data_IF_361398996269
#
_entry.id   IF_361398996269
#
_cell.length_a   1.000
_cell.length_b   1.000
_cell.length_c   1.000
_cell.angle_alpha   90.00
_cell.angle_beta   90.00
_cell.angle_gamma   90.00
#
_symmetry.space_group_name_H-M   'P 1'
#
loop_
_entity.id
_entity.type
_entity.pdbx_description
1 polymer ?
#
# COMPACT_ATOMS: atom_id res chain seq x y z
N UNK A 1 28.29 15.97 -30.69
CA UNK A 1 28.65 15.51 -29.37
C UNK A 1 28.29 15.59 -28.10
N UNK A 2 28.29 17.15 -28.02
CA UNK A 2 27.95 17.50 -26.61
C UNK A 2 26.52 17.95 -26.43
N UNK A 3 26.10 18.01 -27.02
CA UNK A 3 24.25 17.69 -26.73
C UNK A 3 24.14 16.30 -26.35
N UNK A 4 24.32 15.80 -26.45
CA UNK A 4 23.95 13.88 -26.35
C UNK A 4 24.69 13.71 -24.71
N UNK A 5 25.53 14.26 -24.30
CA UNK A 5 26.00 14.43 -23.02
C UNK A 5 25.33 15.03 -21.93
N UNK A 6 25.19 16.31 -22.29
CA UNK A 6 23.91 17.14 -21.58
C UNK A 6 22.61 16.21 -20.86
N UNK A 7 22.37 15.93 -22.18
CA UNK A 7 20.89 15.48 -22.31
C UNK A 7 21.09 13.95 -21.15
N UNK A 8 22.22 13.33 -21.45
CA UNK A 8 22.44 12.08 -20.51
C UNK A 8 22.42 12.38 -18.96
N UNK A 9 23.28 13.55 -18.28
CA UNK A 9 23.58 15.02 -17.42
C UNK A 9 22.14 14.89 -17.00
N UNK A 10 20.87 15.42 -17.59
CA UNK A 10 19.69 15.83 -17.46
C UNK A 10 19.05 14.35 -16.59
N UNK A 11 19.25 13.68 -17.73
CA UNK A 11 18.21 12.32 -17.71
C UNK A 11 18.80 11.60 -15.79
N UNK A 12 19.75 11.61 -15.72
CA UNK A 12 20.86 11.21 -14.63
C UNK A 12 19.80 12.28 -13.07
N UNK A 13 20.20 13.55 -13.48
CA UNK A 13 19.43 14.29 -12.86
C UNK A 13 17.93 14.36 -11.78
N UNK A 14 17.29 13.73 -13.18
CA UNK A 14 15.99 13.71 -13.18
C UNK A 14 15.46 12.21 -12.61
N UNK A 15 16.32 11.06 -13.13
CA UNK A 15 16.01 9.55 -12.38
C UNK A 15 16.34 10.10 -11.01
N UNK A 16 17.56 10.95 -10.35
CA UNK A 16 17.73 11.10 -8.69
C UNK A 16 16.75 11.87 -8.08
N UNK A 17 15.77 12.65 -8.52
CA UNK A 17 14.62 13.35 -8.15
C UNK A 17 13.62 12.36 -8.15
N UNK A 18 13.55 11.68 -9.18
CA UNK A 18 12.27 10.44 -8.86
C UNK A 18 12.49 9.71 -7.75
N UNK A 19 13.68 9.01 -7.69
CA UNK A 19 14.26 7.82 -6.44
C UNK A 19 14.26 8.74 -5.47
N UNK A 20 14.85 10.12 -5.03
CA UNK A 20 14.51 10.93 -3.75
C UNK A 20 12.91 10.86 -3.96
N UNK A 21 12.18 11.03 -4.87
CA UNK A 21 10.77 11.51 -4.21
C UNK A 21 10.22 9.89 -3.84
N UNK A 22 10.26 8.97 -4.48
CA UNK A 22 9.97 7.44 -4.12
C UNK A 22 10.21 7.13 -2.94
N UNK A 23 11.68 7.64 -2.53
CA UNK A 23 12.22 7.32 -0.64
C UNK A 23 11.23 8.04 -0.06
N UNK A 24 10.67 9.40 -0.31
CA UNK A 24 9.88 10.00 0.70
C UNK A 24 8.49 9.20 1.00
N UNK A 25 7.75 9.06 -0.20
CA UNK A 25 6.79 8.29 -0.54
C UNK A 25 6.76 6.79 0.54
N UNK A 26 7.83 6.03 0.05
CA UNK A 26 8.28 4.90 1.24
C UNK A 26 7.88 5.18 2.70
N UNK A 27 8.53 6.67 3.25
CA UNK A 27 8.61 6.76 4.21
C UNK A 27 7.72 7.33 4.57
N UNK A 28 7.15 7.88 3.97
CA UNK A 28 5.14 8.57 4.36
C UNK A 28 4.68 7.30 4.59
N UNK A 29 4.50 6.40 3.43
CA UNK A 29 3.70 5.12 3.79
C UNK A 29 3.97 4.38 5.30
N UNK A 30 5.54 4.06 5.12
CA UNK A 30 5.76 4.04 6.84
C UNK A 30 5.15 3.99 7.93
N UNK A 31 5.13 5.23 7.88
CA UNK A 31 4.70 6.11 9.08
C UNK A 31 2.90 6.39 8.83
N UNK A 32 2.62 5.99 7.76
CA UNK A 32 1.25 5.56 7.98
C UNK A 32 0.65 4.51 8.58
N UNK A 33 -0.50 4.59 9.37
CA UNK A 33 -0.86 3.20 10.26
C UNK A 33 -2.37 3.38 10.48
N UNK A 34 -2.96 2.21 10.57
CA UNK A 34 -4.68 1.50 10.04
C UNK A 34 -4.59 0.56 10.89
N UNK A 35 -5.59 0.07 11.67
CA UNK A 35 -6.13 -1.05 12.63
C UNK A 35 -7.10 -1.73 11.92
N UNK A 36 -7.14 -2.95 11.64
CA UNK A 36 -8.03 -3.72 11.63
C UNK A 36 -8.63 -4.73 13.20
N UNK A 37 -10.08 -4.42 12.99
CA UNK A 37 -10.37 -5.40 14.43
C UNK A 37 -11.53 -6.25 14.15
N UNK A 38 -11.62 -7.22 15.16
CA UNK A 38 -12.92 -8.11 15.29
C UNK A 38 -12.96 -8.53 16.42
N UNK A 39 -13.83 -9.04 16.37
CA UNK A 39 -15.04 -9.48 17.88
C UNK A 39 -15.10 -8.42 18.99
N UNK A 40 -15.44 -7.51 18.19
CA UNK A 40 -16.02 -5.91 18.89
C UNK A 40 -14.75 -5.34 19.59
N UNK A 41 -13.30 -5.46 18.56
CA UNK A 41 -12.28 -5.01 19.37
C UNK A 41 -11.44 -6.06 19.90
N UNK A 42 -11.78 -7.03 20.24
CA UNK A 42 -11.21 -8.07 20.63
C UNK A 42 -9.61 -8.51 20.52
N UNK A 43 -9.99 -8.17 19.55
CA UNK A 43 -8.94 -8.37 18.74
C UNK A 43 -8.67 -7.29 17.23
N UNK A 44 -6.89 -6.92 17.79
CA UNK A 44 -6.98 -5.75 16.92
C UNK A 44 -5.49 -6.00 16.18
N UNK A 45 -5.31 -5.04 15.12
CA UNK A 45 -3.91 -5.68 13.81
C UNK A 45 -3.57 -4.32 13.82
N UNK A 46 -2.44 -3.98 13.84
CA UNK A 46 -1.95 -2.33 13.26
C UNK A 46 -1.50 -3.02 12.10
N UNK A 47 -1.29 -2.03 10.98
CA UNK A 47 -0.45 -2.31 9.85
C UNK A 47 -0.05 -0.60 9.44
N UNK A 48 1.12 -0.78 8.62
CA UNK A 48 1.51 0.17 8.11
C UNK A 48 1.19 0.64 6.58
N UNK A 49 1.17 1.43 5.91
CA UNK A 49 1.26 1.25 4.49
C UNK A 49 1.82 0.77 3.42
N UNK A 50 3.35 0.12 4.33
CA UNK A 50 4.10 -0.48 3.65
C UNK A 50 3.24 -2.44 4.05
N UNK A 51 2.20 -2.42 4.41
CA UNK A 51 2.00 -3.65 4.46
C UNK A 51 2.46 -4.72 5.52
N UNK A 52 2.85 -3.83 6.74
CA UNK A 52 3.90 -4.71 7.83
C UNK A 52 2.91 -4.45 9.07
N UNK A 53 2.65 -6.21 9.48
CA UNK A 53 2.06 -5.78 10.85
C UNK A 53 2.72 -5.03 11.71
N UNK A 54 2.38 -4.85 12.70
CA UNK A 54 3.16 -3.62 13.69
C UNK A 54 3.06 -3.98 14.85
N UNK A 55 1.47 -4.34 15.11
CA UNK A 55 1.28 -4.72 16.14
C UNK A 55 0.11 -6.12 16.25
N UNK A 56 0.11 -6.34 17.31
CA UNK A 56 -1.41 -7.51 17.47
C UNK A 56 -1.87 -7.74 19.12
N UNK A 57 -2.76 -6.74 19.08
CA UNK A 57 -3.45 -7.06 20.26
C UNK A 57 -4.72 -7.64 20.97
N UNK A 58 -4.72 -8.83 22.03
CA UNK A 58 -5.57 -9.96 21.81
C UNK A 58 -5.99 -9.20 23.23
N UNK A 59 -7.58 -9.20 23.23
CA UNK A 59 -8.25 -8.79 24.77
C UNK A 59 -7.43 -10.34 25.49
N UNK A 60 -7.38 -9.62 26.78
CA UNK A 60 -6.78 -11.45 27.70
C UNK A 60 -7.93 -12.36 27.74
N UNK A 61 -9.34 -11.50 27.87
CA UNK A 61 -10.91 -12.42 28.28
C UNK A 61 -11.25 -13.16 26.96
N UNK A 62 -10.66 -12.94 25.82
CA UNK A 62 -10.79 -13.79 24.60
C UNK A 62 -9.78 -15.32 24.98
N UNK A 63 -8.62 -15.39 25.19
CA UNK A 63 -7.79 -15.64 25.42
C UNK A 63 -8.43 -16.84 26.75
N UNK A 64 -8.58 -16.07 28.03
CA UNK A 64 -9.31 -16.73 28.98
C UNK A 64 -10.27 -18.03 28.32
N UNK A 65 -11.04 -17.46 27.74
CA UNK A 65 -12.24 -18.65 26.94
C UNK A 65 -11.91 -19.94 26.80
N UNK A 66 -10.23 -20.09 25.78
CA UNK A 66 -9.65 -21.07 25.80
C UNK A 66 -10.36 -21.83 24.49
N UNK A 67 -11.11 -21.22 23.44
CA UNK A 67 -11.49 -21.33 22.17
C UNK A 67 -10.91 -20.81 21.34
N UNK A 68 -9.68 -22.07 20.66
CA UNK A 68 -8.57 -21.92 19.77
C UNK A 68 -9.34 -21.17 18.43
N UNK A 69 -10.36 -22.14 18.15
CA UNK A 69 -10.71 -21.59 16.98
C UNK A 69 -11.91 -20.39 16.67
N UNK A 70 -12.21 -19.93 17.80
CA UNK A 70 -12.81 -18.49 17.50
C UNK A 70 -11.32 -17.45 17.72
N UNK A 71 -10.39 -17.15 18.70
CA UNK A 71 -9.05 -17.06 17.99
C UNK A 71 -8.81 -17.06 17.22
N UNK A 72 -8.65 -18.23 16.31
CA UNK A 72 -8.18 -18.06 14.98
C UNK A 72 -8.80 -17.25 13.97
N UNK A 73 -9.70 -17.71 13.84
CA UNK A 73 -10.93 -16.72 13.13
C UNK A 73 -11.12 -15.39 13.26
N UNK A 74 -11.11 -14.97 14.59
CA UNK A 74 -11.08 -13.73 14.63
C UNK A 74 -9.88 -12.90 14.53
N UNK A 75 -8.24 -13.58 14.14
CA UNK A 75 -7.19 -13.20 13.89
C UNK A 75 -7.41 -12.41 12.87
N UNK A 76 -7.50 -14.04 11.67
CA UNK A 76 -7.76 -14.17 10.66
C UNK A 76 -8.50 -12.65 10.35
N UNK A 77 -9.92 -12.66 10.73
CA UNK A 77 -10.72 -11.67 9.92
C UNK A 77 -10.02 -10.16 10.44
N UNK A 78 -9.23 -9.81 11.48
CA UNK A 78 -8.57 -8.76 12.06
C UNK A 78 -7.53 -8.49 10.99
N UNK A 79 -7.09 -9.65 10.81
CA UNK A 79 -5.56 -9.14 9.59
C UNK A 79 -6.33 -8.78 8.18
N UNK A 80 -7.44 -9.38 7.94
CA UNK A 80 -7.93 -8.98 6.65
C UNK A 80 -8.57 -8.26 6.47
N UNK A 81 -8.92 -7.51 7.72
CA UNK A 81 -9.66 -5.83 7.80
C UNK A 81 -8.44 -4.99 7.43
N UNK A 82 -7.55 -4.98 8.23
CA UNK A 82 -6.41 -4.61 8.46
C UNK A 82 -5.90 -4.04 7.13
N UNK A 83 -5.67 -5.33 6.11
CA UNK A 83 -4.67 -5.57 5.05
C UNK A 83 -6.04 -4.56 4.43
N UNK A 84 -7.15 -4.99 4.19
CA UNK A 84 -7.95 -3.76 3.11
C UNK A 84 -8.50 -2.35 3.45
N UNK A 85 -8.17 -1.83 4.35
CA UNK A 85 -7.72 -0.87 5.11
C UNK A 85 -6.42 -0.05 4.90
N UNK A 86 -5.27 -0.75 4.78
CA UNK A 86 -3.85 -0.45 4.48
C UNK A 86 -3.94 -0.37 2.98
N UNK A 87 -4.55 -1.23 2.02
CA UNK A 87 -4.33 -1.09 0.81
C UNK A 87 -5.51 0.37 0.04
N UNK A 88 -6.53 0.54 1.15
CA UNK A 88 -7.46 1.79 0.78
C UNK A 88 -6.49 3.16 1.05
N UNK A 89 -5.67 3.15 2.13
CA UNK A 89 -4.93 4.18 2.43
C UNK A 89 -3.85 4.08 1.78
N UNK A 90 -3.11 3.42 1.19
CA UNK A 90 -1.97 3.02 0.02
C UNK A 90 -2.67 3.87 -1.02
N UNK A 91 -3.60 2.81 -1.86
CA UNK A 91 -4.24 3.84 -2.73
C UNK A 91 -4.69 5.45 -2.78
N UNK A 92 -4.83 5.75 -0.85
CA UNK A 92 -5.27 7.18 -1.04
C UNK A 92 -4.10 7.73 -0.95
N UNK A 93 -2.73 7.40 -0.60
CA UNK A 93 -1.36 8.64 -0.24
C UNK A 93 -1.27 8.53 -1.21
N UNK A 94 -1.04 7.27 -2.47
CA UNK A 94 -0.20 7.81 -3.56
C UNK A 94 -1.15 8.20 -4.49
N UNK A 95 -2.09 8.95 -4.68
CA UNK A 95 -3.59 9.63 -5.60
C UNK A 95 -2.86 11.03 -4.38
N UNK A 96 -2.57 11.14 -3.66
CA UNK A 96 -2.24 12.53 -3.16
C UNK A 96 -1.22 12.98 -3.42
N UNK A 97 0.11 12.33 -3.22
CA UNK A 97 1.74 12.22 -3.34
C UNK A 97 1.56 12.27 -5.35
N UNK A 98 1.17 11.75 -5.76
CA UNK A 98 0.91 11.85 -7.12
C UNK A 98 0.11 12.48 -7.96
N UNK A 99 -0.98 13.07 -7.29
CA UNK A 99 -1.66 13.86 -7.59
C UNK A 99 -1.33 15.85 -8.10
N UNK A 100 -0.31 16.07 -7.47
CA UNK A 100 0.36 17.08 -7.77
C UNK A 100 1.33 16.79 -9.59
N UNK A 101 1.09 15.72 -10.18
CA UNK A 101 2.15 15.40 -11.15
C UNK A 101 1.20 15.21 -12.31
N UNK A 102 1.01 16.03 -13.10
CA UNK A 102 0.25 15.07 -14.37
C UNK A 102 0.65 13.97 -15.26
N UNK A 103 0.18 12.82 -14.96
CA UNK A 103 0.85 11.86 -16.11
C UNK A 103 1.23 11.90 -17.53
N UNK A 104 2.08 12.49 -17.93
CA UNK A 104 2.15 12.00 -19.50
C UNK A 104 0.98 10.97 -20.14
N UNK A 105 0.34 11.84 -21.02
CA UNK A 105 -1.19 10.45 -21.66
C UNK A 105 -0.24 9.23 -22.12
N UNK A 106 0.76 9.34 -22.53
CA UNK A 106 1.59 7.80 -22.97
C UNK A 106 1.42 6.99 -21.46
N UNK A 107 1.71 7.41 -20.42
CA UNK A 107 1.90 6.67 -19.14
C UNK A 107 0.16 6.32 -18.99
N UNK A 108 -0.09 7.45 -19.09
CA UNK A 108 -1.72 6.62 -18.60
C UNK A 108 -2.55 5.96 -19.24
N UNK A 109 -2.52 6.02 -20.60
CA UNK A 109 -2.49 5.09 -22.02
C UNK A 109 -1.86 3.35 -21.47
N UNK A 110 -0.57 3.46 -21.31
CA UNK A 110 -0.19 2.17 -21.09
C UNK A 110 -0.37 1.59 -19.82
N UNK A 111 -0.85 2.36 -18.52
CA UNK A 111 -1.68 2.12 -17.83
C UNK A 111 -2.99 1.15 -17.44
N UNK A 112 -3.40 2.15 -18.51
CA UNK A 112 -4.95 1.71 -19.03
C UNK A 112 -4.96 0.62 -19.90
N UNK A 113 -3.68 0.19 -20.76
CA UNK A 113 -3.89 -1.13 -21.28
C UNK A 113 -3.06 -2.63 -20.97
N UNK A 114 -2.36 -2.11 -19.51
CA UNK A 114 -2.17 -2.86 -18.67
C UNK A 114 -2.88 -3.62 -17.89
N UNK A 115 -4.33 -2.43 -17.21
CA UNK A 115 -5.46 -2.69 -16.35
C UNK A 115 -6.66 -3.75 -17.43
N UNK A 116 -6.50 -3.07 -18.67
CA UNK A 116 -7.33 -3.35 -19.29
C UNK A 116 -7.29 -5.34 -20.08
N UNK A 117 -5.74 -5.69 -20.14
CA UNK A 117 -5.57 -6.98 -20.46
C UNK A 117 -5.98 -7.87 -19.40
N UNK A 118 -5.85 -7.67 -18.20
CA UNK A 118 -6.06 -8.66 -16.86
C UNK A 118 -7.52 -8.31 -16.98
N UNK A 119 -8.63 -7.54 -17.05
CA UNK A 119 -10.00 -7.84 -17.05
C UNK A 119 -10.48 -8.52 -18.36
N UNK A 120 -9.48 -8.71 -20.11
CA UNK A 120 -10.23 -9.35 -20.69
C UNK A 120 -9.59 -10.66 -20.48
N UNK A 121 -8.60 -11.29 -20.12
CA UNK A 121 -8.27 -12.49 -19.14
C UNK A 121 -9.49 -13.31 -18.62
N UNK A 122 -9.49 -12.33 -17.84
CA UNK A 122 -10.62 -12.98 -16.58
C UNK A 122 -12.48 -13.04 -17.22
N UNK A 123 -12.34 -12.76 -18.43
CA UNK A 123 -14.06 -12.73 -19.25
C UNK A 123 -13.74 -13.94 -19.99
N UNK A 124 -12.87 -14.63 -20.07
CA UNK A 124 -12.92 -16.45 -20.59
C UNK A 124 -12.90 -17.59 -19.40
#
# INVERSE_FOLDING_TARGET
MFKGLSNLAALIKQAQKITSHMDQITEAMKNHRVVGSSGGGMVEIEVNGLMEVLRCHIDPQLLAQGDRELLEDLITAAVNQAIAKGKQMHAETMKELTGGIPLPSSLQEALEKFTGSEQDENKE
#
